data_IF_641364832588
#
_entry.id   IF_641364832588
#
_cell.length_a   1.000
_cell.length_b   1.000
_cell.length_c   1.000
_cell.angle_alpha   90.00
_cell.angle_beta   90.00
_cell.angle_gamma   90.00
#
_symmetry.space_group_name_H-M   'P 1'
#
loop_
_entity.id
_entity.type
_entity.pdbx_description
1 polymer ?
#
# COMPACT_ATOMS: atom_id res chain seq x y z
N UNK A 1 10.03 -4.32 7.44
CA UNK A 1 8.47 -4.10 6.52
C UNK A 1 7.86 -3.92 7.22
N UNK A 2 7.34 -2.87 7.14
CA UNK A 2 6.18 -2.77 8.32
C UNK A 2 4.49 -3.13 7.37
N UNK A 3 3.91 -3.93 8.19
CA UNK A 3 2.74 -4.82 8.13
C UNK A 3 2.05 -4.22 8.19
N UNK A 4 0.90 -3.68 7.25
CA UNK A 4 -0.53 -3.08 7.82
C UNK A 4 -1.71 -3.97 8.84
N UNK A 5 -1.54 -3.76 9.78
CA UNK A 5 -1.83 -4.31 10.99
C UNK A 5 -4.08 -3.88 11.36
N UNK A 6 -4.81 -4.03 10.96
CA UNK A 6 -5.59 -4.04 10.74
C UNK A 6 -6.53 -3.73 11.86
N UNK A 7 -5.78 -4.62 12.84
CA UNK A 7 -6.44 -4.18 14.48
C UNK A 7 -7.93 -4.37 14.88
N UNK A 8 -8.97 -5.04 13.78
CA UNK A 8 -10.06 -5.47 14.54
C UNK A 8 -9.87 -6.90 14.23
N UNK A 9 -11.40 -6.95 14.97
CA UNK A 9 -11.09 -9.14 15.24
C UNK A 9 -11.66 -9.38 13.91
N UNK A 10 -11.17 -10.86 14.11
CA UNK A 10 -11.50 -11.45 13.03
C UNK A 10 -13.06 -12.30 12.75
N UNK A 11 -13.06 -11.95 11.54
CA UNK A 11 -14.42 -11.59 10.68
C UNK A 11 -15.59 -10.63 11.26
N UNK A 12 -14.86 -9.68 11.56
CA UNK A 12 -15.18 -8.13 11.15
C UNK A 12 -15.48 -7.61 9.99
N UNK A 13 -16.99 -7.21 9.53
CA UNK A 13 -17.12 -6.00 8.23
C UNK A 13 -16.36 -4.73 9.14
N UNK A 14 -15.95 -4.26 7.70
CA UNK A 14 -14.93 -3.03 7.93
C UNK A 14 -15.29 -1.54 6.64
N UNK A 15 -15.40 -0.51 6.79
CA UNK A 15 -15.61 0.42 5.64
C UNK A 15 -14.45 0.79 5.45
N UNK A 16 -13.03 0.67 5.69
CA UNK A 16 -11.65 1.15 5.54
C UNK A 16 -10.77 0.62 6.62
N UNK A 17 -9.25 0.82 6.35
CA UNK A 17 -8.41 0.82 7.25
C UNK A 17 -7.53 1.83 6.88
N UNK A 18 -6.32 2.02 7.91
CA UNK A 18 -5.14 3.12 7.67
C UNK A 18 -4.14 2.46 7.30
N UNK A 19 -2.95 2.60 6.33
CA UNK A 19 -1.88 1.86 6.28
C UNK A 19 -1.09 1.95 7.41
N UNK A 20 0.29 1.48 7.64
CA UNK A 20 1.52 1.64 8.27
C UNK A 20 1.72 2.93 8.02
N UNK A 21 1.91 3.19 6.19
CA UNK A 21 2.30 5.11 6.48
C UNK A 21 1.14 6.27 6.45
N UNK A 22 0.19 5.41 7.32
CA UNK A 22 -0.85 6.83 7.59
C UNK A 22 -2.11 6.45 6.55
N UNK A 23 -1.71 6.23 5.05
CA UNK A 23 -2.79 6.69 4.50
C UNK A 23 -4.34 5.74 4.42
N UNK A 24 -5.59 6.62 4.94
CA UNK A 24 -7.10 5.82 4.90
C UNK A 24 -7.37 5.24 3.35
N UNK A 25 -7.54 4.06 3.22
CA UNK A 25 -8.34 3.39 2.34
C UNK A 25 -9.77 3.20 2.38
N UNK A 26 -10.42 3.65 1.67
CA UNK A 26 -12.16 2.87 2.15
C UNK A 26 -11.86 1.77 1.36
N UNK A 27 -12.36 0.77 1.99
CA UNK A 27 -13.36 -0.79 1.54
C UNK A 27 -14.08 -1.19 2.15
N UNK A 28 -15.43 -1.78 1.53
CA UNK A 28 -16.36 -2.25 2.33
C UNK A 28 -15.83 -3.89 2.41
N UNK A 29 -15.24 -4.90 3.37
CA UNK A 29 -14.56 -6.25 3.17
C UNK A 29 -14.83 -6.75 4.56
N UNK A 30 -14.46 -8.07 5.15
CA UNK A 30 -14.13 -8.57 5.77
C UNK A 30 -12.93 -9.27 6.64
N UNK A 31 -12.56 -8.62 7.88
CA UNK A 31 -11.03 -8.90 7.92
C UNK A 31 -11.30 -10.36 8.40
N UNK A 32 -10.30 -11.00 7.77
CA UNK A 32 -9.76 -12.48 8.26
C UNK A 32 -8.30 -12.84 8.77
N UNK A 33 -7.97 -13.54 9.57
CA UNK A 33 -6.66 -13.79 10.03
C UNK A 33 -6.42 -14.97 8.98
N UNK A 34 -4.45 -14.99 8.61
CA UNK A 34 -3.79 -15.94 7.97
C UNK A 34 -4.22 -16.98 8.72
N UNK A 35 -4.66 -18.57 8.26
CA UNK A 35 -4.82 -19.45 8.97
C UNK A 35 -6.60 -20.02 8.32
N UNK A 36 -7.43 -18.88 8.43
CA UNK A 36 -8.66 -19.10 8.63
C UNK A 36 -8.99 -19.41 6.95
N UNK A 37 -8.60 -20.21 6.37
CA UNK A 37 -8.81 -20.33 4.75
C UNK A 37 -8.08 -20.38 3.68
N UNK A 38 -6.55 -19.14 4.02
CA UNK A 38 -5.32 -19.00 3.83
C UNK A 38 -4.28 -19.41 4.46
N UNK A 39 -4.08 -20.76 4.11
CA UNK A 39 -2.74 -20.89 5.04
C UNK A 39 -1.68 -20.83 4.10
N UNK A 40 -1.32 -20.64 2.72
CA UNK A 40 -0.36 -20.24 2.11
C UNK A 40 0.22 -19.45 1.26
N UNK A 41 -0.59 -18.16 2.55
CA UNK A 41 0.09 -16.91 1.85
C UNK A 41 1.72 -16.47 2.29
N UNK A 42 2.17 -15.61 1.29
CA UNK A 42 3.24 -16.05 1.49
C UNK A 42 4.51 -15.53 2.40
N UNK A 43 5.81 -16.13 2.41
CA UNK A 43 6.74 -14.86 2.56
C UNK A 43 6.76 -14.59 4.50
N UNK A 44 5.85 -15.78 5.09
CA UNK A 44 5.65 -15.61 6.70
C UNK A 44 4.79 -14.33 7.26
N UNK A 45 3.46 -13.80 6.20
CA UNK A 45 3.03 -13.00 6.72
C UNK A 45 2.08 -14.05 7.75
N UNK A 46 1.46 -13.07 8.88
CA UNK A 46 0.85 -14.18 10.05
C UNK A 46 -0.35 -12.70 10.33
N UNK A 47 -0.60 -11.57 9.60
CA UNK A 47 -1.40 -10.72 9.91
C UNK A 47 -2.56 -10.91 9.48
N UNK A 48 -3.40 -9.84 8.72
CA UNK A 48 -4.82 -10.08 8.59
C UNK A 48 -5.28 -9.77 7.28
N UNK A 49 -6.03 -10.05 6.45
CA UNK A 49 -6.37 -10.33 4.56
C UNK A 49 -7.47 -9.93 5.15
N UNK A 50 -8.17 -9.32 3.67
CA UNK A 50 -9.69 -8.61 3.28
C UNK A 50 -10.46 -9.47 2.86
N UNK A 51 -11.51 -10.72 2.73
CA UNK A 51 -12.39 -11.05 1.65
C UNK A 51 -13.76 -11.46 2.19
N UNK A 52 -14.57 -11.55 1.89
CA UNK A 52 -16.05 -11.53 2.10
C UNK A 52 -16.49 -12.99 1.38
N UNK A 53 -15.47 -13.72 0.58
CA UNK A 53 -15.50 -15.17 0.00
C UNK A 53 -16.42 -15.06 -1.01
N UNK A 54 -17.23 -14.15 -1.36
CA UNK A 54 -18.20 -13.81 -2.48
C UNK A 54 -17.57 -13.00 -3.36
N UNK A 55 -17.21 -11.68 -3.34
CA UNK A 55 -17.20 -10.78 -4.35
C UNK A 55 -15.97 -11.01 -5.41
N UNK A 56 -15.77 -10.62 -6.37
CA UNK A 56 -15.22 -10.99 -7.30
C UNK A 56 -14.28 -9.79 -8.27
N UNK A 57 -14.99 -8.38 -7.61
CA UNK A 57 -14.37 -7.28 -7.22
C UNK A 57 -14.60 -6.43 -6.91
N UNK A 58 -13.70 -5.81 -6.05
CA UNK A 58 -13.66 -4.83 -5.02
C UNK A 58 -12.49 -3.81 -4.98
N UNK A 59 -13.73 -2.68 -5.14
CA UNK A 59 -13.04 -1.42 -5.12
C UNK A 59 -12.28 -0.82 -4.00
N UNK A 60 -11.22 -0.41 -3.98
CA UNK A 60 -10.47 0.56 -2.99
C UNK A 60 -10.66 1.98 -3.44
N UNK A 61 -10.58 2.87 -2.40
CA UNK A 61 -10.33 3.97 -2.49
C UNK A 61 -9.50 4.69 -1.41
N UNK A 62 -8.33 5.58 -1.85
CA UNK A 62 -7.67 6.44 -0.95
C UNK A 62 -8.01 7.51 -0.65
N UNK A 63 -7.85 8.20 0.62
CA UNK A 63 -8.29 9.21 1.00
C UNK A 63 -7.72 9.86 0.83
N UNK A 64 -6.60 9.90 0.68
CA UNK A 64 -4.99 11.11 0.03
C UNK A 64 -4.72 10.60 -1.45
N UNK A 65 -3.92 11.00 -2.44
CA UNK A 65 -3.23 10.91 -3.50
C UNK A 65 -1.59 10.16 -2.83
N UNK A 66 -1.79 8.84 -3.24
CA UNK A 66 -0.05 8.26 -3.02
C UNK A 66 0.36 8.59 -4.41
N UNK A 67 1.93 7.98 -4.36
CA UNK A 67 2.82 7.70 -6.02
C UNK A 67 3.13 6.60 -5.67
N UNK A 68 2.55 5.95 -4.70
CA UNK A 68 2.78 4.29 -5.12
C UNK A 68 2.35 3.32 -4.04
N UNK A 69 1.61 2.31 -4.14
CA UNK A 69 0.94 1.41 -3.67
C UNK A 69 1.09 0.33 -3.64
N UNK A 70 0.65 -0.69 -2.52
CA UNK A 70 0.94 -2.44 -3.00
C UNK A 70 0.48 -3.22 -2.15
N UNK A 71 0.11 -4.49 -1.96
CA UNK A 71 -0.27 -5.19 -1.75
C UNK A 71 -0.14 -6.66 -2.06
N UNK A 72 -0.49 -8.10 -1.24
CA UNK A 72 -0.67 -9.06 -1.79
C UNK A 72 -2.25 -9.93 -1.89
N UNK A 73 -2.18 -10.72 -2.90
CA UNK A 73 -3.40 -11.42 -3.13
C UNK A 73 -3.21 -12.56 -3.94
N UNK A 74 -4.54 -13.66 -3.44
CA UNK A 74 -4.72 -14.66 -3.31
C UNK A 74 -5.87 -15.12 -3.77
N UNK A 75 -5.98 -16.30 -4.75
CA UNK A 75 -7.68 -16.40 -4.94
C UNK A 75 -8.14 -17.37 -4.46
N UNK A 76 -9.44 -17.63 -3.88
CA UNK A 76 -9.96 -18.41 -2.49
C UNK A 76 -9.93 -20.13 -3.16
N UNK A 77 -9.82 -20.76 -4.42
CA UNK A 77 -9.93 -21.74 -4.76
C UNK A 77 -8.43 -21.89 -4.94
N UNK A 78 -7.89 -23.22 -5.05
CA UNK A 78 -6.64 -23.95 -4.89
C UNK A 78 -6.49 -23.97 -6.27
N UNK A 79 -6.42 -22.89 -6.95
CA UNK A 79 -6.22 -23.22 -8.28
C UNK A 79 -5.42 -21.72 -8.97
N UNK A 80 -4.97 -21.88 -10.24
CA UNK A 80 -3.86 -20.73 -10.82
C UNK A 80 -5.06 -19.67 -11.81
N UNK A 81 -5.42 -18.64 -10.85
CA UNK A 81 -6.21 -17.85 -11.44
C UNK A 81 -5.58 -16.28 -11.57
N UNK A 82 -6.02 -15.72 -12.62
CA UNK A 82 -5.29 -14.29 -13.12
C UNK A 82 -6.64 -13.57 -12.04
N UNK A 83 -5.72 -12.68 -11.24
CA UNK A 83 -6.20 -10.96 -10.35
C UNK A 83 -5.60 -9.81 -11.60
N UNK A 84 -6.53 -9.00 -11.41
CA UNK A 84 -6.41 -8.13 -12.01
C UNK A 84 -6.42 -7.08 -11.22
N UNK A 85 -5.48 -6.28 -10.77
CA UNK A 85 -5.49 -4.57 -10.44
C UNK A 85 -5.63 -3.86 -11.90
N UNK A 86 -6.81 -2.63 -11.68
CA UNK A 86 -7.04 -1.78 -12.31
C UNK A 86 -7.31 -0.23 -11.21
N UNK A 87 -6.31 0.36 -12.17
CA UNK A 87 -6.52 2.00 -11.97
C UNK A 87 -7.51 2.97 -11.99
N UNK A 88 -7.74 3.68 -10.96
CA UNK A 88 -9.11 4.61 -11.65
C UNK A 88 -8.50 5.70 -12.25
N UNK A 89 -7.73 5.79 -12.91
CA UNK A 89 -7.49 6.34 -14.58
C UNK A 89 -7.54 5.11 -15.95
N UNK A 90 -7.69 3.87 -15.42
CA UNK A 90 -8.08 3.02 -16.74
C UNK A 90 -6.20 2.07 -16.44
N UNK A 91 -5.11 2.34 -15.78
CA UNK A 91 -4.32 2.12 -16.14
C UNK A 91 -4.31 0.12 -15.33
N UNK A 92 -3.58 -0.65 -15.88
CA UNK A 92 -3.87 -1.89 -15.39
C UNK A 92 -2.93 -2.95 -15.18
N UNK A 93 -2.78 -3.93 -14.64
CA UNK A 93 -1.77 -5.18 -14.30
C UNK A 93 -2.63 -6.17 -14.13
N UNK A 94 -2.65 -7.15 -14.73
CA UNK A 94 -3.03 -9.15 -14.80
C UNK A 94 -1.88 -9.39 -14.80
N UNK A 95 -1.69 -10.68 -13.95
CA UNK A 95 -0.63 -11.70 -13.86
C UNK A 95 -1.80 -13.19 -12.92
N UNK A 96 -0.97 -14.26 -13.62
CA UNK A 96 -1.93 -15.22 -12.29
C UNK A 96 -1.16 -15.58 -11.03
N UNK A 97 -1.91 -16.23 -10.57
CA UNK A 97 -1.85 -16.40 -8.78
C UNK A 97 -2.04 -17.29 -9.18
N UNK A 98 -1.13 -18.50 -7.98
CA UNK A 98 -1.17 -19.80 -8.02
C UNK A 98 -1.95 -19.79 -6.48
N UNK A 99 -3.05 -20.42 -6.38
CA UNK A 99 -3.85 -20.51 -4.84
C UNK A 99 -3.03 -21.47 -4.27
N UNK A 100 -2.07 -22.43 -4.90
CA UNK A 100 -1.48 -23.71 -3.79
C UNK A 100 0.09 -22.68 -3.59
N UNK A 101 0.11 -21.75 -4.15
CA UNK A 101 1.81 -21.11 -4.23
C UNK A 101 1.77 -20.02 -3.17
N UNK A 102 0.48 -19.48 -2.69
CA UNK A 102 0.31 -18.65 -2.40
C UNK A 102 0.53 -17.07 -2.79
N UNK A 103 -0.11 -16.12 -1.64
CA UNK A 103 -0.43 -14.69 -2.61
C UNK A 103 0.69 -14.11 -3.19
N UNK A 104 0.67 -13.34 -4.40
CA UNK A 104 1.46 -12.53 -5.04
C UNK A 104 1.49 -11.36 -4.77
N UNK A 105 2.26 -10.68 -5.21
CA UNK A 105 2.68 -9.11 -4.90
C UNK A 105 2.12 -8.06 -6.03
N UNK A 106 0.82 -7.51 -5.94
CA UNK A 106 0.58 -6.19 -6.64
C UNK A 106 1.10 -4.78 -6.47
N UNK A 107 1.70 -3.96 -7.20
CA UNK A 107 1.61 -2.78 -7.05
C UNK A 107 1.93 -1.82 -8.09
N UNK A 108 1.84 -0.74 -8.02
CA UNK A 108 2.20 0.34 -8.65
C UNK A 108 2.64 1.32 -8.18
N UNK A 109 3.63 2.20 -9.32
CA UNK A 109 4.66 3.43 -8.80
C UNK A 109 3.95 4.70 -9.90
N UNK A 110 3.30 5.62 -9.56
CA UNK A 110 2.53 6.42 -10.11
C UNK A 110 2.42 7.84 -9.78
N UNK A 111 2.38 8.86 -9.93
CA UNK A 111 1.78 9.65 -8.69
C UNK A 111 0.07 10.15 -9.23
N UNK A 112 -0.32 10.61 -7.85
CA UNK A 112 -1.49 10.88 -7.82
C UNK A 112 -2.34 9.46 -8.03
N UNK A 113 -2.13 8.82 -7.89
CA UNK A 113 -3.29 7.47 -7.37
C UNK A 113 -4.08 7.40 -6.22
N UNK A 114 -5.34 7.88 -6.91
CA UNK A 114 -6.74 8.14 -5.56
C UNK A 114 -7.49 6.73 -5.51
N UNK A 115 -7.33 5.31 -5.88
CA UNK A 115 -7.99 4.38 -5.87
C UNK A 115 -7.62 3.41 -6.87
N UNK A 116 -8.12 2.40 -6.70
CA UNK A 116 -8.15 1.06 -7.29
C UNK A 116 -9.13 0.00 -7.44
N UNK A 117 -9.21 -1.00 -9.00
CA UNK A 117 -10.25 -2.51 -7.97
C UNK A 117 -9.16 -3.37 -7.91
N UNK A 118 -9.41 -4.28 -7.50
CA UNK A 118 -8.77 -5.67 -7.41
C UNK A 118 -9.83 -7.10 -8.38
N UNK A 119 -9.47 -7.51 -8.96
CA UNK A 119 -10.88 -8.54 -9.63
C UNK A 119 -9.87 -9.46 -10.25
N UNK A 120 -11.14 -10.96 -9.61
CA UNK A 120 -10.69 -12.03 -10.81
C UNK A 120 -11.71 -12.61 -11.17
N UNK A 121 -11.47 -13.96 -11.39
CA UNK A 121 -12.79 -14.54 -11.86
C UNK A 121 -13.82 -15.56 -10.82
N UNK A 122 -12.87 -15.39 -9.54
CA UNK A 122 -13.87 -15.86 -8.46
C UNK A 122 -13.23 -15.23 -6.99
N UNK A 123 -13.78 -15.60 -6.03
CA UNK A 123 -13.44 -14.24 -5.09
C UNK A 123 -12.02 -14.59 -4.67
N UNK A 124 -11.37 -13.74 -3.74
CA UNK A 124 -9.82 -14.14 -3.42
C UNK A 124 -9.72 -13.18 -2.29
N UNK A 125 -8.89 -13.30 -1.77
CA UNK A 125 -8.34 -12.29 -0.39
C UNK A 125 -7.16 -11.65 -0.68
N UNK A 126 -7.07 -10.21 -0.14
CA UNK A 126 -5.85 -8.90 -0.49
C UNK A 126 -5.83 -9.12 0.82
N UNK A 127 -3.64 -8.47 1.00
CA UNK A 127 -3.28 -8.32 2.69
C UNK A 127 -2.26 -7.41 2.47
N UNK A 128 -1.55 -7.26 3.32
CA UNK A 128 -0.34 -6.62 3.61
C UNK A 128 -0.05 -5.50 2.91
N UNK A 129 -0.75 -4.51 2.88
CA UNK A 129 -0.61 -3.61 2.51
C UNK A 129 0.45 -2.41 2.80
N UNK A 130 1.25 -2.16 1.21
CA UNK A 130 1.95 -1.04 1.75
C UNK A 130 1.92 0.32 0.80
N UNK A 131 2.33 1.73 1.42
CA UNK A 131 2.25 2.78 0.63
C UNK A 131 3.18 3.76 0.49
N UNK A 132 3.31 4.87 -0.64
CA UNK A 132 4.57 5.29 -0.54
C UNK A 132 4.14 6.81 -1.07
N UNK A 133 4.41 7.58 0.00
CA UNK A 133 4.26 9.60 0.23
C UNK A 133 5.76 9.53 -0.36
N UNK A 134 5.70 10.21 -1.71
CA UNK A 134 7.11 10.65 -1.82
C UNK A 134 7.45 12.20 -1.04
N UNK A 135 8.50 12.29 -0.04
CA UNK A 135 8.58 13.70 0.61
C UNK A 135 8.02 14.89 0.26
N UNK A 136 6.87 15.58 0.33
CA UNK A 136 6.68 16.80 -0.20
C UNK A 136 7.86 17.76 -0.70
N UNK A 137 7.11 18.54 -1.56
CA UNK A 137 8.60 19.33 -2.35
C UNK A 137 8.98 20.28 -1.32
N UNK A 138 8.38 20.84 -0.07
CA UNK A 138 8.22 21.32 1.00
C UNK A 138 9.90 20.99 1.76
N UNK A 139 9.69 19.73 1.79
CA UNK A 139 10.31 19.06 2.56
C UNK A 139 12.16 19.03 2.11
N UNK A 140 12.00 19.10 0.79
CA UNK A 140 13.37 19.46 -0.35
C UNK A 140 13.20 21.20 0.25
N UNK A 141 12.55 21.76 0.10
CA UNK A 141 12.63 23.30 0.12
C UNK A 141 13.66 23.19 1.37
N UNK A 142 13.06 23.07 2.12
CA UNK A 142 13.38 23.16 3.85
C UNK A 142 14.50 22.47 4.24
N UNK A 143 15.18 21.24 4.06
CA UNK A 143 16.14 20.58 3.53
C UNK A 143 17.44 21.87 3.10
N UNK A 144 16.87 22.23 2.02
CA UNK A 144 17.76 22.95 0.99
C UNK A 144 18.08 24.63 1.78
N UNK A 145 17.17 25.02 2.23
CA UNK A 145 16.74 26.42 3.14
C UNK A 145 18.16 26.15 4.47
N UNK A 146 17.12 24.84 4.92
CA UNK A 146 18.47 24.48 6.18
C UNK A 146 20.04 24.90 5.73
N UNK A 147 20.44 23.86 4.86
CA UNK A 147 21.68 23.86 4.07
C UNK A 147 22.24 25.34 3.67
N UNK A 148 21.37 25.87 3.38
CA UNK A 148 21.91 27.12 2.75
C UNK A 148 21.87 28.15 3.94
N UNK A 149 20.94 27.96 5.14
CA UNK A 149 21.35 28.59 6.24
C UNK A 149 22.52 28.42 7.28
N UNK A 150 22.37 27.13 6.87
CA UNK A 150 24.60 26.95 7.81
C UNK A 150 25.30 27.91 7.02
N UNK A 151 25.38 27.38 5.24
CA UNK A 151 26.62 27.99 4.81
C UNK A 151 26.76 29.48 4.68
N UNK A 152 25.31 30.09 4.67
CA UNK A 152 25.35 31.59 4.73
C UNK A 152 26.20 32.27 6.38
N UNK A 153 25.58 31.63 7.60
CA UNK A 153 26.32 31.46 8.81
C UNK A 153 27.80 31.02 8.68
N UNK A 154 28.30 30.40 8.41
CA UNK A 154 29.71 30.23 7.75
C UNK A 154 30.39 31.04 7.36
N UNK A 155 29.65 31.67 5.83
CA UNK A 155 30.15 32.70 5.15
C UNK A 155 30.37 33.97 6.03
N UNK A 156 29.08 34.44 6.68
CA UNK A 156 29.72 35.66 7.88
C UNK A 156 30.60 35.64 8.90
N UNK A 157 31.04 34.77 9.38
CA UNK A 157 31.87 34.54 10.29
C UNK A 157 33.36 34.26 10.03
N UNK A 158 33.65 33.72 8.59
CA UNK A 158 34.64 34.19 7.90
C UNK A 158 35.13 35.61 7.72
N UNK A 159 34.38 36.24 6.86
CA UNK A 159 34.15 37.34 6.40
C UNK A 159 35.03 38.36 7.60
N UNK A 160 34.72 37.92 9.23
CA UNK A 160 34.61 39.00 9.90
C UNK A 160 36.14 38.83 10.52
N UNK A 161 36.74 37.20 10.12
CA UNK A 161 38.16 36.67 10.39
C UNK A 161 38.95 37.64 9.54
N UNK A 162 38.73 38.09 8.35
CA UNK A 162 39.37 38.51 7.04
C UNK A 162 39.79 39.57 7.15
N UNK A 163 39.30 40.68 8.50
CA UNK A 163 39.52 42.26 8.62
C UNK A 163 40.27 42.57 9.90
N UNK A 164 41.10 41.72 10.37
CA UNK A 164 41.94 42.08 11.46
C UNK A 164 43.58 41.66 11.15
#
# INVERSE_FOLDING_TARGET
>A
METTLLGVPDGSSISGFTTADGVSVAVDEVVHSIGDGWNTWCCGYVGQVLSDYESTSVPFTLNTPVDGFGFFAEPDPYAVLSITLTLSDGGSLTQPVDGYGGASFFGWAGRDVTGFTVSSATAFAVGDFFSANVPEPSTWAMALLGFAGLGFAGYRKRSALSLG
#
